data_IF_627729883695
#
_entry.id   IF_627729883695
#
_cell.length_a   1.000
_cell.length_b   1.000
_cell.length_c   1.000
_cell.angle_alpha   90.00
_cell.angle_beta   90.00
_cell.angle_gamma   90.00
#
_symmetry.space_group_name_H-M   'P 1'
#
loop_
_entity.id
_entity.type
_entity.pdbx_description
1 polymer ?
#
# COMPACT_ATOMS: atom_id res chain seq x y z
N UNK A 1 14.98 -1.07 1.00
CA UNK A 1 13.47 -2.13 0.98
C UNK A 1 12.45 -1.60 0.37
N UNK A 2 12.08 -2.67 -0.73
CA UNK A 2 10.41 -1.89 -1.98
C UNK A 2 9.38 -1.96 -0.91
N UNK A 3 8.73 -1.23 -0.82
CA UNK A 3 7.60 -1.01 -0.25
C UNK A 3 6.42 -0.99 -1.37
N UNK A 4 5.22 -1.89 -0.84
CA UNK A 4 3.84 -1.97 -1.32
C UNK A 4 3.06 -0.83 -0.37
N UNK A 5 2.27 -0.09 -1.19
CA UNK A 5 1.44 0.66 -0.31
C UNK A 5 0.24 0.36 -0.89
N UNK A 6 -1.21 0.00 -0.08
CA UNK A 6 -1.71 -0.81 -1.19
C UNK A 6 -3.24 -0.08 0.18
N UNK A 7 -4.38 0.04 -0.48
CA UNK A 7 -5.58 0.00 0.28
C UNK A 7 -6.85 0.29 -0.62
N UNK A 8 -7.90 1.07 -0.17
CA UNK A 8 -9.22 1.08 -0.68
C UNK A 8 -8.97 1.80 -1.80
N UNK A 9 -10.08 1.89 -2.74
CA UNK A 9 -10.17 2.81 -4.10
C UNK A 9 -11.03 3.53 -3.41
N UNK A 10 -11.07 5.33 -4.37
CA UNK A 10 -11.56 6.15 -4.24
C UNK A 10 -13.13 5.67 -4.69
N UNK A 11 -13.95 6.15 -3.82
CA UNK A 11 -15.30 6.25 -4.22
C UNK A 11 -16.35 7.58 -4.11
N UNK A 12 -16.77 8.25 -4.96
CA UNK A 12 -17.35 9.71 -4.90
C UNK A 12 -16.31 10.38 -4.17
N UNK A 13 -15.09 10.54 -4.61
CA UNK A 13 -14.02 11.75 -3.87
C UNK A 13 -13.45 11.50 -2.54
N UNK A 14 -13.84 9.87 -1.63
CA UNK A 14 -13.76 9.42 -0.52
C UNK A 14 -13.02 8.44 -0.43
N UNK A 15 -12.36 8.28 0.48
CA UNK A 15 -11.62 6.52 0.19
C UNK A 15 -12.19 6.14 2.11
N UNK A 16 -13.17 4.99 2.04
CA UNK A 16 -13.42 4.53 3.20
C UNK A 16 -14.34 5.53 3.86
N UNK A 17 -14.78 6.57 3.10
CA UNK A 17 -15.73 7.72 3.80
C UNK A 17 -14.64 8.83 4.48
N UNK A 18 -13.90 9.12 4.18
CA UNK A 18 -12.37 10.23 4.73
C UNK A 18 -12.28 10.35 3.05
N UNK A 19 -11.79 12.38 3.59
CA UNK A 19 -11.71 12.71 2.40
C UNK A 19 -10.19 12.77 1.70
N UNK A 20 -9.79 12.41 0.59
CA UNK A 20 -8.46 12.59 0.43
C UNK A 20 -7.43 13.35 1.11
N UNK A 21 -7.76 14.41 1.67
CA UNK A 21 -6.96 15.10 2.60
C UNK A 21 -6.44 14.29 3.94
N UNK A 22 -7.95 13.81 4.24
CA UNK A 22 -7.76 13.30 5.81
C UNK A 22 -7.15 12.31 5.62
N UNK A 23 -6.90 10.72 4.63
CA UNK A 23 -6.21 9.78 4.21
C UNK A 23 -4.92 10.03 3.75
N UNK A 24 -4.35 11.42 3.59
CA UNK A 24 -3.22 11.73 3.23
C UNK A 24 -2.68 11.73 4.82
N UNK A 25 -3.32 12.39 5.67
CA UNK A 25 -2.94 13.01 6.62
C UNK A 25 -2.63 10.96 7.80
N UNK A 26 -3.27 10.23 7.61
CA UNK A 26 -3.80 8.92 7.75
C UNK A 26 -2.20 8.26 7.51
N UNK A 27 -2.21 8.64 6.30
CA UNK A 27 -0.84 7.62 5.63
C UNK A 27 -0.02 8.43 5.74
N UNK A 28 0.47 9.37 6.08
CA UNK A 28 1.63 10.04 5.80
C UNK A 28 2.33 10.31 7.26
N UNK A 29 1.29 10.30 8.43
CA UNK A 29 1.91 9.60 9.58
C UNK A 29 2.06 8.32 10.20
N UNK A 30 1.05 7.52 9.57
CA UNK A 30 1.56 6.03 9.70
C UNK A 30 2.87 5.75 8.96
N UNK A 31 3.38 5.96 7.76
CA UNK A 31 4.54 6.61 7.40
C UNK A 31 5.99 6.86 7.93
N UNK A 32 5.64 8.03 9.07
CA UNK A 32 6.36 8.47 9.17
C UNK A 32 6.79 7.72 10.18
N UNK A 33 5.81 7.29 11.37
CA UNK A 33 5.51 6.09 12.31
C UNK A 33 6.94 5.26 11.80
N UNK A 34 6.56 4.86 10.52
CA UNK A 34 7.34 3.50 10.16
C UNK A 34 8.90 3.82 9.92
N UNK A 35 8.72 4.59 9.44
CA UNK A 35 10.09 5.35 8.86
C UNK A 35 10.82 5.27 10.44
N UNK A 36 10.65 5.94 11.25
CA UNK A 36 11.19 6.77 12.33
C UNK A 36 11.48 6.06 13.21
N UNK A 37 10.13 5.38 13.95
CA UNK A 37 10.15 4.65 15.38
C UNK A 37 9.87 2.99 15.31
N UNK A 38 10.14 2.65 14.35
CA UNK A 38 10.60 1.60 14.37
C UNK A 38 11.59 0.88 15.43
N UNK A 39 11.48 -0.65 15.78
CA UNK A 39 12.11 -1.02 17.26
C UNK A 39 13.41 -0.69 16.56
N UNK A 40 14.54 -0.05 17.62
CA UNK A 40 15.86 0.50 17.50
C UNK A 40 15.72 1.39 16.93
N UNK A 41 15.70 2.44 17.41
CA UNK A 41 15.80 4.39 17.18
C UNK A 41 16.77 4.35 15.58
N UNK A 42 17.80 3.13 15.59
CA UNK A 42 19.16 3.20 14.73
C UNK A 42 18.78 2.91 13.29
N UNK A 43 17.59 1.96 13.65
CA UNK A 43 16.89 1.42 12.09
C UNK A 43 16.17 2.13 11.65
N UNK A 44 16.16 2.94 10.74
CA UNK A 44 15.23 3.51 9.29
C UNK A 44 14.55 2.13 8.44
N UNK A 45 13.46 2.17 8.56
CA UNK A 45 13.23 1.60 7.69
C UNK A 45 13.20 2.50 6.38
N UNK A 46 14.80 2.13 5.41
CA UNK A 46 14.90 2.55 4.07
C UNK A 46 14.26 1.87 3.08
N UNK A 47 13.10 3.12 2.46
CA UNK A 47 12.50 2.70 1.48
C UNK A 47 13.30 3.27 0.34
N UNK A 48 13.67 2.44 -0.66
CA UNK A 48 14.40 2.84 -1.83
C UNK A 48 13.16 2.60 -2.77
N UNK A 49 11.91 2.12 -2.78
CA UNK A 49 11.20 2.26 -4.24
C UNK A 49 9.51 2.11 -3.44
N UNK A 50 8.51 2.43 -3.94
CA UNK A 50 7.60 2.39 -3.46
C UNK A 50 6.46 1.73 -5.02
N UNK A 51 5.82 0.75 -4.49
CA UNK A 51 5.34 -0.32 -5.11
C UNK A 51 3.77 -0.06 -5.64
N UNK A 52 3.45 0.57 -6.61
CA UNK A 52 1.99 1.01 -6.87
C UNK A 52 1.28 0.45 -7.65
N UNK A 53 -0.04 -0.02 -7.45
CA UNK A 53 -0.84 -0.77 -8.32
C UNK A 53 -1.99 -0.32 -9.13
N UNK A 54 -1.63 1.37 -9.00
CA UNK A 54 -2.27 2.39 -9.78
C UNK A 54 -3.88 2.35 -10.00
N UNK A 55 -4.58 1.56 -8.71
CA UNK A 55 -5.69 2.27 -8.77
C UNK A 55 -5.86 3.67 -8.02
N UNK A 56 -7.03 4.07 -8.37
CA UNK A 56 -7.28 5.60 -7.12
C UNK A 56 -7.46 5.24 -5.89
N UNK A 57 -7.57 6.48 -5.31
CA UNK A 57 -7.25 5.77 -3.56
C UNK A 57 -6.10 5.70 -2.91
N UNK A 58 -5.61 4.90 -2.34
CA UNK A 58 -4.17 4.57 -1.49
C UNK A 58 -3.60 4.09 -2.28
N UNK A 59 -3.73 3.51 -3.31
CA UNK A 59 -2.48 3.78 -4.39
C UNK A 59 -1.77 4.56 -4.57
N UNK A 60 -2.75 5.68 -5.19
CA UNK A 60 -2.40 7.31 -5.73
C UNK A 60 -1.74 7.84 -4.56
N UNK A 61 -2.49 8.40 -3.07
CA UNK A 61 -1.91 8.50 -2.27
C UNK A 61 -0.65 8.52 -2.07
N UNK A 62 0.07 6.58 -1.89
CA UNK A 62 0.77 6.31 -2.38
C UNK A 62 2.24 6.71 -3.01
N UNK A 63 1.55 6.73 -4.29
CA UNK A 63 2.21 7.78 -5.49
C UNK A 63 3.14 9.07 -5.09
N UNK A 64 2.12 9.72 -4.48
CA UNK A 64 2.30 10.72 -4.07
C UNK A 64 3.08 11.13 -3.00
N UNK A 65 2.55 10.11 -1.67
CA UNK A 65 4.11 10.41 -0.51
C UNK A 65 4.96 9.82 -1.23
N UNK A 66 5.65 8.70 -1.96
CA UNK A 66 6.75 8.61 -2.88
C UNK A 66 7.39 9.91 -3.41
N UNK A 67 6.58 10.28 -4.22
CA UNK A 67 6.87 11.94 -5.01
C UNK A 67 7.50 13.02 -3.69
N UNK A 68 6.73 13.45 -2.67
CA UNK A 68 6.76 14.17 -2.01
C UNK A 68 8.20 13.71 -0.97
N UNK A 69 8.77 12.62 -0.84
CA UNK A 69 10.01 11.83 -0.42
C UNK A 69 11.12 11.78 -1.35
N UNK A 70 10.81 11.86 -2.59
CA UNK A 70 12.17 11.87 -3.64
C UNK A 70 12.47 10.50 -3.56
N UNK A 71 11.42 9.26 -3.55
CA UNK A 71 11.33 7.75 -3.57
C UNK A 71 10.89 7.33 -4.91
N UNK A 72 11.67 7.13 -5.47
CA UNK A 72 11.08 6.08 -6.89
C UNK A 72 10.36 5.58 -6.69
N UNK A 73 8.86 5.38 -7.71
CA UNK A 73 7.61 4.66 -7.95
C UNK A 73 7.95 3.51 -9.25
N UNK A 74 7.43 2.41 -8.61
CA UNK A 74 7.14 1.14 -9.28
C UNK A 74 5.45 1.14 -9.66
N UNK A 75 5.40 1.37 -10.93
CA UNK A 75 3.59 0.72 -11.75
C UNK A 75 3.67 -0.25 -11.59
N UNK A 76 2.38 -1.43 -11.41
CA UNK A 76 2.33 -2.47 -11.60
C UNK A 76 1.17 -2.30 -11.81
N UNK A 77 0.44 -1.95 -12.80
CA UNK A 77 -1.43 -1.60 -13.65
C UNK A 77 -1.86 -2.94 -13.61
N UNK A 78 -2.75 -3.48 -13.29
CA UNK A 78 -3.84 -4.30 -13.58
C UNK A 78 -4.29 -4.39 -14.72
N UNK A 79 -3.90 -5.47 -15.57
CA UNK A 79 -4.20 -5.40 -17.10
C UNK A 79 -5.96 -5.90 -17.33
N UNK A 80 -6.43 -4.94 -17.15
CA UNK A 80 -8.42 -5.27 -16.91
C UNK A 80 -9.00 -6.28 -18.00
N UNK A 81 -8.17 -6.10 -19.32
CA UNK A 81 -8.85 -7.24 -20.41
C UNK A 81 -8.75 -8.61 -19.33
N UNK A 82 -7.80 -9.03 -19.02
CA UNK A 82 -7.83 -10.47 -18.30
C UNK A 82 -9.41 -10.30 -17.32
N UNK A 83 -10.46 -9.65 -16.88
CA UNK A 83 -10.96 -10.04 -16.12
C UNK A 83 -11.21 -9.70 -14.70
N UNK A 84 -11.88 -10.53 -14.26
CA UNK A 84 -12.29 -10.35 -12.72
C UNK A 84 -10.61 -10.96 -12.17
N UNK A 85 -9.69 -11.99 -13.04
CA UNK A 85 -8.50 -12.10 -12.00
C UNK A 85 -7.56 -11.08 -12.50
N UNK A 86 -7.85 -10.32 -13.02
CA UNK A 86 -6.57 -9.04 -13.00
C UNK A 86 -5.80 -8.49 -11.25
N UNK A 87 -6.92 -8.23 -11.11
CA UNK A 87 -6.47 -7.61 -9.15
C UNK A 87 -5.40 -8.16 -8.31
N UNK A 88 -5.79 -10.04 -8.88
CA UNK A 88 -5.23 -10.91 -7.96
C UNK A 88 -4.05 -11.30 -9.38
N UNK A 89 -4.29 -10.91 -10.11
CA UNK A 89 -2.65 -10.95 -11.29
C UNK A 89 -1.59 -9.78 -10.83
N UNK A 90 -2.24 -8.75 -10.85
CA UNK A 90 -1.43 -7.42 -10.50
C UNK A 90 -0.58 -7.84 -8.80
N UNK A 91 -1.83 -7.99 -7.89
CA UNK A 91 -1.25 -8.35 -6.36
C UNK A 91 0.12 -9.09 -5.95
N UNK A 92 -0.03 -10.68 -7.06
CA UNK A 92 1.40 -11.01 -7.42
C UNK A 92 2.02 -10.48 -7.49
N UNK A 93 2.26 -9.73 -8.93
CA UNK A 93 3.23 -9.41 -9.88
C UNK A 93 4.03 -8.40 -8.32
N UNK A 94 3.18 -7.94 -7.85
CA UNK A 94 3.55 -6.67 -7.08
C UNK A 94 4.41 -7.27 -5.72
N UNK A 95 3.59 -8.43 -4.81
CA UNK A 95 4.72 -9.36 -4.22
C UNK A 95 5.51 -9.86 -4.70
N UNK A 96 5.51 -10.29 -5.59
CA UNK A 96 6.94 -11.09 -5.85
C UNK A 96 8.45 -10.10 -5.95
N UNK A 97 8.07 -9.07 -7.10
CA UNK A 97 8.92 -8.06 -7.13
C UNK A 97 9.15 -7.30 -5.46
N UNK A 98 8.37 -6.95 -5.04
CA UNK A 98 8.79 -6.58 -3.86
C UNK A 98 9.91 -7.37 -3.07
N UNK A 99 10.00 -8.53 -3.22
CA UNK A 99 10.39 -9.73 -2.56
C UNK A 99 12.06 -10.04 -3.35
N UNK A 100 11.77 -9.78 -4.58
CA UNK A 100 13.05 -10.17 -5.46
C UNK A 100 14.00 -9.74 -4.99
N UNK A 101 14.52 -8.39 -4.14
CA UNK A 101 15.57 -8.16 -3.76
C UNK A 101 15.79 -8.11 -2.11
N UNK A 102 15.50 -9.70 -1.99
CA UNK A 102 15.32 -9.86 -0.27
C UNK A 102 14.52 -9.44 0.47
N UNK A 103 14.63 -8.27 0.88
CA UNK A 103 13.55 -7.57 1.74
C UNK A 103 12.64 -6.81 1.35
N UNK A 104 11.50 -6.79 1.36
CA UNK A 104 10.01 -6.08 0.97
C UNK A 104 9.03 -6.31 2.10
N UNK A 105 8.35 -4.87 2.42
CA UNK A 105 6.65 -4.61 3.11
C UNK A 105 5.97 -4.67 2.45
N UNK A 106 4.91 -4.66 2.84
CA UNK A 106 3.56 -4.40 2.37
C UNK A 106 3.19 -2.95 3.50
N UNK A 107 2.76 -2.16 3.22
CA UNK A 107 1.75 -1.03 3.97
C UNK A 107 0.62 -1.13 3.50
N UNK A 108 -0.59 -1.62 4.11
CA UNK A 108 -1.89 -1.61 4.11
C UNK A 108 -2.80 -0.79 4.60
N UNK A 109 -3.62 0.06 4.17
CA UNK A 109 -4.64 1.23 5.32
C UNK A 109 -5.76 0.50 4.57
N UNK A 110 -6.63 -0.49 5.37
CA UNK A 110 -8.00 -1.41 5.41
C UNK A 110 -8.64 -1.60 6.32
N UNK A 111 -10.21 -1.41 5.40
CA UNK A 111 -11.17 -0.89 6.38
C UNK A 111 -11.22 -2.48 6.80
N UNK A 112 -10.59 -4.03 6.58
CA UNK A 112 -11.13 -5.00 7.12
C UNK A 112 -12.57 -5.75 6.42
N UNK A 113 -12.82 -5.35 5.30
CA UNK A 113 -13.43 -5.75 4.28
C UNK A 113 -13.43 -6.13 3.16
N UNK A 114 -12.53 -4.88 2.34
CA UNK A 114 -11.93 -4.64 1.21
C UNK A 114 -11.45 -6.22 0.49
N UNK A 115 -12.34 -6.65 -0.50
CA UNK A 115 -11.51 -8.05 -1.23
C UNK A 115 -9.61 -7.94 -1.46
N UNK A 116 -9.63 -6.98 -2.06
CA UNK A 116 -8.33 -6.92 -3.12
C UNK A 116 -7.30 -6.53 -2.32
N UNK A 117 -7.53 -5.83 -1.17
CA UNK A 117 -6.37 -5.28 -0.19
C UNK A 117 -6.53 -6.48 0.72
N UNK A 118 -7.57 -7.40 1.42
CA UNK A 118 -7.12 -8.87 1.85
C UNK A 118 -6.32 -9.54 0.95
N UNK A 119 -6.95 -9.68 0.03
CA UNK A 119 -5.39 -10.44 -1.38
C UNK A 119 -4.54 -10.17 -1.00
N UNK A 120 -4.01 -9.22 -1.09
CA UNK A 120 -2.94 -8.70 -1.21
C UNK A 120 -2.17 -8.72 0.49
N UNK A 121 -2.88 -8.36 1.14
CA UNK A 121 -2.16 -8.80 2.46
C UNK A 121 -1.63 -10.04 2.77
N UNK A 122 -2.74 -10.88 2.95
CA UNK A 122 -2.56 -12.72 2.44
C UNK A 122 -1.45 -13.34 1.55
N UNK A 123 -1.53 -12.63 0.17
CA UNK A 123 -0.01 -12.71 -0.55
C UNK A 123 1.04 -12.84 0.22
N UNK A 124 1.06 -11.32 0.64
CA UNK A 124 2.52 -10.86 1.03
C UNK A 124 2.68 -11.49 2.55
N UNK A 125 1.64 -11.73 3.08
CA UNK A 125 2.23 -12.43 4.11
C UNK A 125 2.43 -14.16 4.09
N UNK A 126 1.98 -14.71 2.98
CA UNK A 126 2.42 -16.30 2.26
C UNK A 126 3.86 -15.78 1.88
N UNK A 127 4.02 -15.14 1.17
CA UNK A 127 5.63 -14.85 0.64
C UNK A 127 6.48 -14.56 1.72
N UNK A 128 6.46 -14.35 2.94
CA UNK A 128 7.47 -13.79 3.92
C UNK A 128 7.33 -12.04 3.81
N UNK A 129 6.94 -11.31 3.24
CA UNK A 129 7.40 -9.87 3.00
C UNK A 129 7.01 -9.12 4.62
N UNK A 130 7.34 -8.19 5.17
CA UNK A 130 6.95 -7.25 6.19
C UNK A 130 5.46 -7.00 6.13
N UNK A 131 4.63 -7.31 7.16
CA UNK A 131 3.09 -6.89 6.64
C UNK A 131 2.66 -6.02 7.50
N UNK A 132 2.32 -4.41 7.15
CA UNK A 132 1.99 -3.62 8.20
C UNK A 132 0.60 -3.39 7.98
N UNK A 133 -0.74 -3.82 8.87
CA UNK A 133 -1.88 -3.37 8.37
C UNK A 133 -2.24 -1.93 9.39
N UNK A 134 -2.44 -1.09 9.08
CA UNK A 134 -3.48 -0.25 9.60
C UNK A 134 -4.56 -0.27 9.27
N UNK A 135 -5.29 -0.43 10.52
CA UNK A 135 -7.00 -0.50 10.23
C UNK A 135 -7.54 0.73 10.46
N UNK A 136 -8.63 1.08 9.18
CA UNK A 136 -8.97 2.23 9.15
C UNK A 136 -10.41 2.22 9.26
N UNK A 137 -11.06 2.58 10.16
CA UNK A 137 -12.33 2.39 10.68
C UNK A 137 -13.46 3.13 9.54
N UNK A 138 -13.77 2.37 8.65
CA UNK A 138 -14.88 3.18 7.37
C UNK A 138 -15.49 4.38 8.49
N UNK A 139 -15.55 5.49 7.93
CA UNK A 139 -16.46 6.60 8.40
C UNK A 139 -17.99 6.13 7.87
N UNK A 140 -18.65 6.28 8.83
CA UNK A 140 -20.24 5.91 8.78
C UNK A 140 -20.81 7.42 9.10
N UNK A 141 -21.65 7.99 8.66
CA UNK A 141 -22.51 8.71 8.75
C UNK A 141 -23.68 8.52 10.32
#
# INVERSE_FOLDING_TARGET
MKVIIAGGREKDGLIYGYTLQEMWVILRDYMHELRYHGPGRRSRTYVEEVISGCATGIDSLGEQWADCNWIPIKQVPADWKLGKSAGIKRNILMGDYAKSTGQGALVALHDGVSPGTKHMIGYATKIGLKVHVHLVKAKTE
#
